data_IF_844327361451
#
_entry.id   IF_844327361451
#
_cell.length_a   1.000
_cell.length_b   1.000
_cell.length_c   1.000
_cell.angle_alpha   90.00
_cell.angle_beta   90.00
_cell.angle_gamma   90.00
#
_symmetry.space_group_name_H-M   'P 1'
#
loop_
_entity.id
_entity.type
_entity.pdbx_description
1 polymer ?
#
# COMPACT_ATOMS: atom_id res chain seq x y z
N UNK A 1 62.27 40.36 7.44
CA UNK A 1 62.97 41.34 8.14
C UNK A 1 61.93 42.30 9.07
N UNK A 2 61.90 41.16 10.29
CA UNK A 2 62.51 42.47 11.71
C UNK A 2 61.75 43.43 11.70
N UNK A 3 60.49 43.29 12.60
CA UNK A 3 61.42 43.55 14.06
C UNK A 3 61.04 45.02 14.29
N UNK A 4 59.62 45.61 15.41
CA UNK A 4 60.04 45.73 16.27
C UNK A 4 59.35 47.64 16.63
N UNK A 5 58.77 47.88 17.76
CA UNK A 5 59.03 47.56 19.29
C UNK A 5 57.86 47.86 20.14
N UNK A 6 57.39 46.95 21.21
CA UNK A 6 56.78 47.98 22.59
C UNK A 6 57.44 48.64 23.23
N UNK A 7 57.41 49.36 24.37
CA UNK A 7 57.22 48.97 25.69
C UNK A 7 55.80 50.00 26.26
N UNK A 8 55.53 48.72 27.26
CA UNK A 8 54.46 49.19 28.74
C UNK A 8 55.56 50.19 29.73
N UNK A 9 54.67 50.88 30.58
CA UNK A 9 54.39 50.45 32.21
C UNK A 9 53.19 50.97 32.48
N UNK A 10 52.94 49.87 33.13
CA UNK A 10 53.02 50.13 34.86
C UNK A 10 52.86 51.37 35.51
N UNK A 11 51.92 51.68 36.80
CA UNK A 11 50.92 50.77 37.84
C UNK A 11 50.14 51.66 38.46
N UNK A 12 48.86 51.11 38.97
CA UNK A 12 48.73 51.55 40.74
C UNK A 12 47.29 51.73 40.71
N UNK A 13 46.39 50.32 41.05
CA UNK A 13 45.91 50.20 41.63
C UNK A 13 45.02 51.44 42.81
N UNK A 14 43.55 51.43 42.76
CA UNK A 14 42.41 51.99 44.32
C UNK A 14 41.44 51.00 44.38
N UNK A 15 41.65 50.11 45.48
CA UNK A 15 40.48 49.18 45.78
C UNK A 15 39.39 50.09 46.26
N UNK A 16 38.24 49.62 46.12
CA UNK A 16 36.57 49.39 47.15
C UNK A 16 36.52 50.62 48.10
N UNK A 17 35.23 51.22 48.00
CA UNK A 17 34.54 50.71 48.88
C UNK A 17 33.08 51.62 48.71
N UNK A 18 31.93 50.24 48.73
CA UNK A 18 30.60 51.32 49.20
C UNK A 18 29.70 50.14 49.47
N UNK A 19 29.31 50.20 51.20
CA UNK A 19 28.65 49.18 51.39
C UNK A 19 27.48 49.07 51.28
N UNK A 20 26.74 47.87 51.53
CA UNK A 20 25.87 47.82 51.97
C UNK A 20 24.64 48.49 51.63
N UNK A 21 23.67 47.56 50.68
CA UNK A 21 22.28 47.82 50.46
C UNK A 21 21.63 46.07 50.12
N UNK A 22 21.26 46.02 51.11
CA UNK A 22 20.49 44.16 51.23
C UNK A 22 19.07 45.06 50.51
N UNK A 23 19.42 44.94 49.19
CA UNK A 23 17.51 44.94 48.46
C UNK A 23 17.60 43.18 48.67
N UNK A 24 16.43 42.90 49.25
CA UNK A 24 15.87 41.83 48.95
C UNK A 24 14.52 41.65 48.41
N UNK A 25 14.98 41.36 47.06
CA UNK A 25 14.12 40.89 45.34
C UNK A 25 14.06 39.23 46.09
N UNK A 26 13.00 39.35 46.22
CA UNK A 26 12.12 38.05 46.62
C UNK A 26 11.95 37.73 44.60
N UNK A 27 13.14 36.75 44.52
CA UNK A 27 12.56 36.35 42.75
C UNK A 27 11.47 35.31 43.29
N UNK A 28 10.33 35.58 42.55
CA UNK A 28 8.68 34.85 42.90
C UNK A 28 9.31 34.19 41.24
N UNK A 29 9.54 32.86 41.15
CA UNK A 29 9.96 32.06 40.31
C UNK A 29 8.46 31.31 39.99
N UNK A 30 7.69 32.16 39.11
CA UNK A 30 6.61 31.88 38.90
C UNK A 30 6.67 30.23 38.58
N UNK A 31 5.76 29.73 38.46
CA UNK A 31 5.86 28.04 37.86
C UNK A 31 5.40 28.34 36.31
N UNK A 32 6.51 28.00 35.63
CA UNK A 32 5.98 27.69 34.34
C UNK A 32 5.24 26.54 34.28
N UNK A 33 4.18 26.91 33.96
CA UNK A 33 3.27 25.23 33.16
C UNK A 33 3.47 25.49 32.33
N UNK A 34 4.12 24.19 32.86
CA UNK A 34 4.40 23.56 31.24
C UNK A 34 3.33 23.04 30.35
N UNK A 35 3.07 23.91 29.31
CA UNK A 35 1.95 23.40 28.72
C UNK A 35 2.41 22.27 27.87
N UNK A 36 1.88 21.51 28.01
CA UNK A 36 1.55 19.77 26.98
C UNK A 36 1.12 20.23 26.03
N UNK A 37 2.06 20.47 25.08
CA UNK A 37 1.56 20.77 23.59
C UNK A 37 0.74 19.56 23.43
N UNK A 38 -0.44 19.04 22.90
CA UNK A 38 -1.57 18.18 22.63
C UNK A 38 -0.57 17.14 21.72
N UNK A 39 -0.13 15.53 22.04
CA UNK A 39 0.14 15.30 21.41
C UNK A 39 -0.42 14.79 20.46
N UNK A 40 -0.33 15.01 19.02
CA UNK A 40 -1.26 14.18 18.14
C UNK A 40 -1.91 13.44 18.27
N UNK A 41 -2.92 13.02 18.38
CA UNK A 41 -3.74 11.77 18.57
C UNK A 41 -3.58 11.07 17.90
N UNK A 42 -3.49 9.31 17.88
CA UNK A 42 -3.19 8.75 16.89
C UNK A 42 -4.80 8.95 16.21
N UNK A 43 -4.55 9.01 14.64
CA UNK A 43 -5.73 9.04 14.15
C UNK A 43 -6.25 7.72 14.45
N UNK A 44 -7.35 7.53 14.95
CA UNK A 44 -7.94 6.90 15.70
C UNK A 44 -8.65 5.64 14.15
N UNK A 45 -9.08 4.79 14.19
CA UNK A 45 -9.58 3.41 13.04
C UNK A 45 -11.60 4.39 12.42
N UNK A 46 -12.03 5.01 14.13
CA UNK A 46 -13.50 5.79 13.78
C UNK A 46 -13.02 6.74 12.61
N UNK A 47 -12.19 7.21 12.08
CA UNK A 47 -12.22 8.01 10.99
C UNK A 47 -12.47 7.94 9.41
N UNK A 48 -12.52 6.58 9.72
CA UNK A 48 -12.85 5.43 8.44
C UNK A 48 -14.87 5.72 8.08
N UNK A 49 -15.53 5.65 9.15
CA UNK A 49 -16.63 5.88 9.52
C UNK A 49 -16.91 7.48 9.63
N UNK A 50 -16.60 8.00 8.20
CA UNK A 50 -17.66 9.02 7.21
C UNK A 50 -18.02 8.08 6.23
N UNK A 51 -19.18 8.30 5.67
CA UNK A 51 -19.25 7.30 4.60
C UNK A 51 -19.06 7.57 2.89
N UNK A 52 -17.74 7.31 3.00
CA UNK A 52 -16.67 7.12 1.78
C UNK A 52 -16.15 6.50 2.10
N UNK A 53 -15.77 5.52 0.88
CA UNK A 53 -15.30 5.04 0.68
C UNK A 53 -13.16 5.30 1.25
N UNK A 54 -12.76 3.53 1.49
CA UNK A 54 -11.15 4.23 1.77
C UNK A 54 -10.50 4.24 0.18
N UNK A 55 -10.83 3.33 -0.69
CA UNK A 55 -10.90 3.59 -2.16
C UNK A 55 -11.48 4.25 -3.18
N UNK A 56 -10.86 5.45 -3.38
CA UNK A 56 -11.49 6.06 -5.14
C UNK A 56 -11.23 5.56 -6.11
N UNK A 57 -12.10 4.70 -7.20
CA UNK A 57 -11.56 4.19 -7.98
C UNK A 57 -11.81 5.21 -9.11
N UNK A 58 -10.56 5.63 -10.25
CA UNK A 58 -10.28 6.30 -11.21
C UNK A 58 -11.75 6.20 -11.96
N UNK A 59 -12.17 7.39 -12.64
CA UNK A 59 -13.71 7.82 -13.17
C UNK A 59 -13.01 6.74 -14.80
N UNK A 60 -13.81 5.91 -15.03
CA UNK A 60 -13.41 5.37 -16.12
C UNK A 60 -14.79 4.84 -16.46
N UNK A 61 -14.84 4.22 -17.73
CA UNK A 61 -16.18 3.46 -18.38
C UNK A 61 -15.87 2.22 -17.26
N UNK A 62 -17.44 1.46 -16.91
CA UNK A 62 -17.99 0.25 -16.74
C UNK A 62 -17.81 -0.13 -18.08
N UNK A 63 -16.66 -1.44 -18.34
CA UNK A 63 -16.23 -1.72 -19.99
C UNK A 63 -15.10 -2.49 -19.94
N UNK A 64 -14.85 -3.46 -19.72
CA UNK A 64 -14.49 -4.73 -19.03
C UNK A 64 -14.76 -5.70 -18.30
N UNK A 65 -14.87 -7.30 -19.10
CA UNK A 65 -15.69 -8.95 -18.41
C UNK A 65 -14.42 -8.76 -17.78
N UNK A 66 -13.50 -8.75 -16.65
CA UNK A 66 -12.99 -9.19 -16.28
C UNK A 66 -12.99 -10.34 -15.80
N UNK A 67 -12.97 -12.02 -16.04
CA UNK A 67 -12.97 -12.58 -15.15
C UNK A 67 -12.00 -13.11 -13.85
N UNK A 68 -12.51 -12.65 -12.87
CA UNK A 68 -11.79 -13.40 -11.98
C UNK A 68 -11.21 -14.26 -11.26
N UNK A 69 -10.80 -15.51 -12.46
CA UNK A 69 -10.56 -16.56 -12.27
C UNK A 69 -11.48 -17.51 -12.84
N UNK A 70 -10.74 -18.75 -13.45
CA UNK A 70 -11.64 -19.81 -14.21
C UNK A 70 -10.83 -21.34 -13.85
N UNK A 71 -11.87 -22.11 -14.19
CA UNK A 71 -11.30 -23.63 -14.26
C UNK A 71 -10.97 -24.09 -12.66
N UNK A 72 -12.36 -24.81 -12.37
CA UNK A 72 -12.21 -25.45 -10.98
C UNK A 72 -11.98 -27.10 -11.33
N UNK A 73 -11.05 -27.61 -12.19
CA UNK A 73 -11.14 -28.53 -12.20
C UNK A 73 -10.13 -29.70 -11.64
N UNK A 74 -10.36 -30.70 -10.96
CA UNK A 74 -9.43 -31.11 -9.94
C UNK A 74 -8.71 -30.61 -8.95
N UNK A 75 -8.84 -29.05 -8.51
CA UNK A 75 -8.15 -28.58 -7.43
C UNK A 75 -9.26 -28.32 -6.46
N UNK A 76 -8.55 -28.32 -5.17
CA UNK A 76 -9.43 -28.35 -3.88
C UNK A 76 -9.10 -26.56 -3.43
N UNK A 77 -9.69 -26.31 -2.38
CA UNK A 77 -9.35 -24.95 -1.71
C UNK A 77 -9.62 -23.69 -3.10
N UNK A 78 -9.58 -22.36 -2.80
CA UNK A 78 -10.04 -21.73 -3.38
C UNK A 78 -9.00 -20.31 -3.48
N UNK A 79 -9.07 -19.84 -5.09
CA UNK A 79 -7.75 -18.96 -5.00
C UNK A 79 -8.84 -17.63 -5.36
N UNK A 80 -8.32 -16.51 -4.91
CA UNK A 80 -9.19 -14.97 -5.05
C UNK A 80 -8.30 -14.34 -5.46
N UNK A 81 -8.25 -13.39 -6.59
CA UNK A 81 -7.53 -11.96 -6.71
C UNK A 81 -8.06 -11.24 -6.15
N UNK A 82 -6.86 -10.22 -5.25
CA UNK A 82 -7.19 -9.14 -4.50
C UNK A 82 -6.96 -7.72 -5.28
N UNK A 83 -7.80 -7.70 -6.41
CA UNK A 83 -7.98 -6.56 -7.11
C UNK A 83 -9.43 -5.96 -8.04
N UNK A 84 -9.44 -4.76 -8.40
CA UNK A 84 -10.24 -4.61 -9.15
C UNK A 84 -10.82 -5.19 -10.27
N UNK A 85 -12.16 -5.51 -10.67
CA UNK A 85 -12.44 -6.57 -11.35
C UNK A 85 -13.90 -5.77 -11.64
N UNK A 86 -14.60 -6.05 -13.36
CA UNK A 86 -16.05 -6.04 -13.55
C UNK A 86 -16.17 -4.22 -13.11
N UNK A 87 -15.39 -3.26 -12.92
CA UNK A 87 -15.59 -2.12 -12.90
C UNK A 87 -14.41 -1.87 -14.01
N UNK A 88 -13.54 -1.10 -13.20
CA UNK A 88 -12.44 0.14 -13.97
C UNK A 88 -10.50 -1.20 -13.41
N UNK A 89 -10.17 -1.12 -14.60
CA UNK A 89 -8.76 -2.05 -14.16
C UNK A 89 -8.50 -1.18 -13.10
N UNK A 90 -7.47 -1.79 -12.04
CA UNK A 90 -6.46 -1.82 -11.22
C UNK A 90 -5.72 -0.60 -11.78
N UNK A 91 -5.76 0.34 -11.14
CA UNK A 91 -3.83 1.54 -11.69
C UNK A 91 -2.74 0.94 -10.24
N UNK A 92 -1.71 1.21 -10.85
CA UNK A 92 -0.65 1.87 -10.34
C UNK A 92 0.47 2.86 -10.99
N UNK A 93 1.06 3.44 -9.87
CA UNK A 93 1.86 4.26 -10.68
C UNK A 93 3.69 3.67 -10.64
N UNK A 94 3.93 2.30 -10.13
CA UNK A 94 4.74 1.71 -10.29
C UNK A 94 5.45 0.67 -11.16
N UNK A 95 6.46 1.15 -11.54
CA UNK A 95 7.26 -0.23 -12.98
C UNK A 95 6.87 -1.43 -12.40
N UNK A 96 6.90 -1.60 -11.19
CA UNK A 96 7.67 -3.24 -10.53
C UNK A 96 6.27 -3.53 -9.63
N UNK A 97 4.94 -3.51 -10.17
CA UNK A 97 3.78 -3.56 -8.95
C UNK A 97 3.94 -4.94 -8.07
N UNK A 98 2.88 -4.82 -7.07
CA UNK A 98 2.71 -6.09 -6.21
C UNK A 98 1.65 -6.80 -6.27
N UNK A 99 1.53 -7.62 -7.02
CA UNK A 99 0.42 -8.50 -7.38
C UNK A 99 0.05 -9.01 -6.16
N UNK A 100 -1.44 -9.20 -5.95
CA UNK A 100 -1.92 -10.07 -4.41
C UNK A 100 -2.95 -11.04 -4.88
N UNK A 101 -2.97 -12.14 -4.40
CA UNK A 101 -4.25 -13.13 -4.30
C UNK A 101 -4.35 -14.20 -3.02
N UNK A 102 -5.26 -14.13 -2.45
CA UNK A 102 -5.40 -15.32 -1.85
C UNK A 102 -5.72 -16.54 -1.67
N UNK A 103 -5.24 -17.62 -1.01
CA UNK A 103 -5.44 -18.97 -0.89
C UNK A 103 -5.91 -19.00 0.22
N UNK A 104 -7.05 -19.64 -0.11
CA UNK A 104 -7.80 -20.64 1.31
C UNK A 104 -6.84 -22.01 2.00
N UNK A 105 -6.38 -22.32 1.85
CA UNK A 105 -5.29 -23.31 2.11
C UNK A 105 -3.84 -23.68 1.61
N UNK A 106 -3.06 -24.18 2.27
CA UNK A 106 -2.00 -24.35 2.01
C UNK A 106 -2.09 -25.50 0.52
N UNK A 107 -0.90 -24.80 -0.35
CA UNK A 107 -1.04 -25.33 -1.38
C UNK A 107 0.71 -26.03 -1.81
N UNK A 108 0.38 -26.89 -1.96
CA UNK A 108 1.77 -27.58 -2.07
C UNK A 108 2.23 -28.25 -3.99
N UNK A 109 1.02 -27.60 -4.22
CA UNK A 109 0.82 -27.58 -5.76
C UNK A 109 1.92 -27.06 -6.65
N UNK A 110 2.53 -27.01 -7.87
CA UNK A 110 3.36 -25.67 -8.92
C UNK A 110 2.11 -24.74 -9.27
N UNK A 111 2.53 -23.80 -8.31
CA UNK A 111 1.82 -22.19 -8.92
C UNK A 111 3.07 -21.84 -9.66
N UNK A 112 2.33 -20.92 -10.76
CA UNK A 112 3.10 -19.96 -11.77
C UNK A 112 2.17 -18.38 -12.15
N UNK A 113 3.26 -17.64 -11.93
CA UNK A 113 3.06 -16.20 -12.67
C UNK A 113 2.86 -15.73 -13.58
N UNK A 114 2.00 -15.07 -14.15
CA UNK A 114 2.30 -14.62 -15.65
C UNK A 114 1.86 -13.35 -16.18
N UNK A 115 2.68 -12.87 -16.42
CA UNK A 115 2.09 -11.51 -17.29
C UNK A 115 2.07 -11.55 -18.46
N UNK A 116 0.85 -10.67 -18.57
CA UNK A 116 0.44 -10.34 -20.60
C UNK A 116 0.49 -9.22 -20.71
N UNK A 117 1.08 -8.38 -22.10
CA UNK A 117 0.68 -7.44 -22.14
C UNK A 117 -0.26 -7.14 -22.95
N UNK A 118 -1.55 -6.07 -22.86
CA UNK A 118 -2.46 -6.22 -23.50
C UNK A 118 -2.49 -4.80 -24.82
N UNK A 119 -1.92 -5.21 -26.14
CA UNK A 119 -1.60 -4.36 -26.96
C UNK A 119 -3.05 -4.70 -28.02
N UNK A 120 -2.36 -4.10 -28.91
CA UNK A 120 -3.80 -3.26 -30.13
C UNK A 120 -3.78 -4.59 -31.01
N UNK A 121 -2.68 -5.28 -30.91
CA UNK A 121 -3.26 -6.97 -32.17
C UNK A 121 -3.71 -8.19 -31.09
N UNK A 122 -4.12 -7.71 -29.80
CA UNK A 122 -4.09 -8.48 -28.79
C UNK A 122 -3.39 -8.79 -27.71
N UNK A 123 -3.51 -9.97 -26.85
CA UNK A 123 -2.63 -9.82 -25.95
C UNK A 123 -1.05 -11.18 -26.19
N UNK A 124 0.32 -10.65 -25.40
CA UNK A 124 0.79 -11.46 -25.02
C UNK A 124 1.48 -11.72 -24.17
N UNK A 125 2.59 -12.81 -23.64
CA UNK A 125 2.86 -12.89 -22.83
C UNK A 125 4.32 -12.42 -22.44
N UNK A 126 4.59 -11.87 -21.67
CA UNK A 126 5.72 -10.77 -21.27
C UNK A 126 6.73 -11.03 -20.04
N UNK A 127 6.38 -11.81 -19.53
CA UNK A 127 6.68 -12.48 -17.89
C UNK A 127 6.12 -14.15 -17.92
N UNK A 128 6.97 -14.76 -17.28
CA UNK A 128 6.31 -15.93 -16.57
C UNK A 128 7.34 -16.46 -15.60
N UNK A 129 6.82 -16.78 -14.63
CA UNK A 129 7.44 -17.35 -13.70
C UNK A 129 6.64 -18.23 -12.37
N UNK A 130 7.57 -19.48 -12.62
CA UNK A 130 7.00 -20.43 -11.16
C UNK A 130 7.36 -19.84 -9.88
N UNK A 131 6.38 -20.36 -9.00
CA UNK A 131 6.39 -18.99 -7.65
C UNK A 131 6.07 -20.47 -6.75
N UNK A 132 7.18 -20.79 -5.84
CA UNK A 132 7.29 -21.52 -4.70
C UNK A 132 5.70 -21.99 -4.27
N UNK A 133 5.49 -23.50 -3.60
CA UNK A 133 4.23 -23.63 -2.87
C UNK A 133 3.81 -22.48 -1.94
N UNK A 134 2.48 -22.82 -2.14
CA UNK A 134 1.58 -21.28 -0.85
C UNK A 134 1.56 -21.80 0.00
N UNK A 135 1.38 -20.70 1.45
CA UNK A 135 0.80 -21.04 2.84
C UNK A 135 -0.92 -20.72 2.25
N UNK A 136 -1.95 -20.69 3.24
CA UNK A 136 -2.97 -20.47 2.99
C UNK A 136 -3.05 -18.83 3.80
N UNK A 137 -3.61 -18.03 3.23
CA UNK A 137 -3.91 -16.11 3.37
C UNK A 137 -2.97 -15.30 2.08
N UNK A 138 -2.88 -14.25 2.50
CA UNK A 138 -2.34 -13.34 1.34
C UNK A 138 -1.21 -13.83 0.76
N UNK A 139 -1.43 -13.60 -0.42
CA UNK A 139 0.04 -14.10 -1.13
C UNK A 139 0.06 -13.10 -1.63
N UNK A 140 2.02 -12.86 -2.20
CA UNK A 140 1.75 -11.65 -3.10
C UNK A 140 3.21 -11.78 -4.11
N UNK A 141 2.88 -11.80 -5.38
CA UNK A 141 4.31 -11.53 -6.41
C UNK A 141 4.78 -10.13 -6.44
N UNK A 142 5.79 -10.05 -6.57
CA UNK A 142 6.01 -8.46 -6.94
C UNK A 142 6.84 -8.87 -8.01
N UNK A 143 6.66 -7.92 -8.73
CA UNK A 143 7.44 -7.89 -10.26
C UNK A 143 9.19 -7.54 -9.96
N UNK A 144 10.40 -8.64 -10.47
CA UNK A 144 11.20 -8.78 -9.92
C UNK A 144 11.99 -7.43 -10.61
N UNK A 145 13.39 -6.71 -10.32
CA UNK A 145 14.00 -5.54 -10.23
C UNK A 145 14.21 -6.16 -12.09
N UNK A 146 14.59 -7.21 -12.15
CA UNK A 146 15.53 -7.48 -13.29
C UNK A 146 14.69 -7.86 -14.66
N UNK A 147 13.32 -7.73 -14.56
CA UNK A 147 12.14 -7.88 -15.35
C UNK A 147 12.26 -6.66 -16.45
N UNK A 148 11.21 -6.47 -17.20
CA UNK A 148 11.49 -5.17 -18.18
C UNK A 148 10.73 -4.54 -17.82
N UNK A 149 10.73 -3.25 -17.07
CA UNK A 149 9.51 -2.66 -16.04
C UNK A 149 8.58 -2.11 -16.74
N UNK A 150 7.48 -1.73 -16.11
CA UNK A 150 5.73 -1.75 -17.02
C UNK A 150 5.90 -0.64 -17.76
N UNK A 151 5.31 -0.23 -18.34
CA UNK A 151 5.05 1.27 -19.23
C UNK A 151 3.80 1.56 -18.78
N UNK A 152 4.47 3.39 -18.39
CA UNK A 152 3.43 4.39 -18.39
C UNK A 152 2.42 4.46 -19.48
N UNK A 153 1.15 4.65 -18.77
CA UNK A 153 -0.08 4.31 -20.73
C UNK A 153 -0.61 2.69 -20.65
N UNK A 154 0.48 1.99 -20.32
CA UNK A 154 -0.44 0.94 -20.74
C UNK A 154 -0.62 -0.38 -20.16
N UNK A 155 -1.82 -1.06 -20.50
CA UNK A 155 -2.78 -2.25 -20.01
C UNK A 155 -1.64 -3.60 -19.57
N UNK A 156 -1.79 -4.19 -18.75
CA UNK A 156 -1.60 -6.10 -18.56
C UNK A 156 -2.65 -6.80 -18.09
N UNK A 157 -2.60 -7.72 -18.06
CA UNK A 157 -3.30 -9.00 -17.28
C UNK A 157 -2.31 -9.41 -17.00
N UNK A 158 -2.70 -9.96 -15.40
CA UNK A 158 -1.60 -10.80 -14.27
C UNK A 158 -2.19 -11.81 -14.43
N UNK A 159 -2.03 -13.44 -14.24
CA UNK A 159 -2.44 -14.17 -14.28
C UNK A 159 -1.72 -14.89 -12.92
N UNK A 160 -2.56 -15.49 -12.18
CA UNK A 160 -1.87 -16.67 -10.94
C UNK A 160 -1.99 -18.44 -11.62
N UNK A 161 -1.48 -19.10 -11.95
CA UNK A 161 -1.90 -20.34 -11.78
C UNK A 161 -1.46 -21.94 -10.79
N UNK A 162 -2.67 -22.67 -10.34
CA UNK A 162 -2.22 -23.66 -9.79
C UNK A 162 -2.05 -25.14 -10.83
N UNK A 163 -1.37 -25.73 -10.53
CA UNK A 163 -1.78 -26.98 -11.19
C UNK A 163 -1.96 -28.40 -10.34
N UNK A 164 -3.32 -28.43 -10.74
CA UNK A 164 -3.32 -29.52 -9.11
C UNK A 164 -3.05 -30.90 -9.48
N UNK A 165 -2.63 -31.43 -10.90
CA UNK A 165 -2.42 -32.57 -10.97
C UNK A 165 -1.47 -32.33 -11.78
N UNK A 166 -0.55 -32.78 -11.65
CA UNK A 166 1.01 -32.86 -12.55
C UNK A 166 0.95 -34.20 -13.71
N UNK A 167 -0.26 -35.01 -13.44
CA UNK A 167 -0.54 -35.83 -14.75
C UNK A 167 -1.61 -35.56 -15.29
N UNK A 168 -2.67 -34.91 -14.97
CA UNK A 168 -3.55 -33.93 -15.95
C UNK A 168 -3.27 -32.52 -15.85
N UNK A 169 -2.87 -31.74 -17.43
CA UNK A 169 -2.29 -30.83 -17.26
C UNK A 169 -3.41 -29.57 -17.58
N UNK A 170 -5.13 -30.54 -17.47
CA UNK A 170 -6.15 -29.39 -17.85
C UNK A 170 -7.02 -29.52 -16.27
N UNK A 171 -6.00 -30.33 -15.04
CA UNK A 171 -6.34 -29.90 -13.34
C UNK A 171 -5.42 -28.73 -12.83
N UNK A 172 -6.22 -27.56 -13.79
CA UNK A 172 -5.68 -26.26 -13.34
C UNK A 172 -6.64 -25.39 -12.54
N UNK A 173 -6.37 -24.36 -11.73
CA UNK A 173 -7.08 -23.25 -10.95
C UNK A 173 -6.50 -21.95 -11.54
N UNK A 174 -7.11 -21.16 -11.46
CA UNK A 174 -6.14 -19.79 -11.79
C UNK A 174 -7.31 -18.55 -11.39
N UNK A 175 -6.72 -17.34 -11.17
CA UNK A 175 -7.06 -15.81 -10.92
C UNK A 175 -6.49 -15.29 -11.47
N UNK A 176 -6.17 -14.03 -12.00
CA UNK A 176 -6.37 -12.84 -13.04
C UNK A 176 -7.52 -11.53 -12.75
N UNK A 177 -6.34 -11.06 -12.93
CA UNK A 177 -7.18 -9.49 -12.92
C UNK A 177 -6.36 -8.20 -14.30
N UNK A 178 -6.75 -7.29 -14.81
CA UNK A 178 -6.22 -6.04 -15.20
C UNK A 178 -5.41 -5.14 -14.45
N UNK A 179 -4.27 -4.54 -15.16
CA UNK A 179 -3.70 -3.60 -14.55
C UNK A 179 -3.49 -2.50 -15.26
N UNK A 180 -3.55 -1.20 -14.81
CA UNK A 180 -2.93 0.36 -16.05
C UNK A 180 -1.93 0.41 -14.95
N UNK A 181 -0.66 1.11 -15.87
CA UNK A 181 0.06 1.53 -15.24
C UNK A 181 -0.03 3.12 -15.80
N UNK A 182 0.02 4.02 -14.64
CA UNK A 182 -0.44 5.89 -15.26
C UNK A 182 0.64 6.10 -14.46
N UNK A 183 0.85 7.48 -15.22
CA UNK A 183 1.73 9.04 -14.97
C UNK A 183 1.51 8.96 -13.32
N UNK A 184 3.06 8.86 -12.30
CA UNK A 184 3.06 9.16 -10.71
C UNK A 184 2.30 10.58 -10.22
N UNK A 185 1.84 10.57 -8.94
CA UNK A 185 1.00 11.80 -8.80
C UNK A 185 2.73 12.83 -9.00
N UNK A 186 2.02 14.39 -8.87
CA UNK A 186 3.61 14.87 -9.11
C UNK A 186 3.98 15.01 -7.61
N UNK A 187 3.63 14.85 -6.65
CA UNK A 187 3.74 15.13 -5.39
C UNK A 187 3.95 13.48 -4.61
N UNK A 188 4.21 12.50 -5.80
CA UNK A 188 5.17 11.66 -5.03
C UNK A 188 5.56 11.53 -3.73
N UNK A 189 6.83 12.28 -3.72
CA UNK A 189 7.44 12.63 -2.61
C UNK A 189 7.36 13.29 -1.83
N UNK A 190 6.59 13.69 -1.71
CA UNK A 190 5.10 14.45 -0.75
C UNK A 190 4.53 13.56 -0.21
N UNK A 191 3.76 12.99 -0.64
CA UNK A 191 2.76 11.91 -0.61
C UNK A 191 3.97 10.62 0.33
N UNK A 192 5.44 9.73 0.38
CA UNK A 192 5.71 9.25 0.89
C UNK A 192 6.44 10.02 2.31
N UNK A 193 6.95 11.10 2.34
CA UNK A 193 7.38 12.18 3.18
C UNK A 193 6.42 12.33 4.03
N UNK A 194 5.27 12.36 4.10
CA UNK A 194 4.35 12.55 4.95
C UNK A 194 3.55 11.36 6.06
N UNK A 195 3.67 10.40 5.53
CA UNK A 195 3.10 9.22 5.28
C UNK A 195 3.92 7.80 6.19
N UNK A 196 4.75 7.89 7.47
CA UNK A 196 5.74 7.13 8.11
C UNK A 196 5.13 6.12 8.26
N UNK A 197 3.72 5.14 8.47
CA UNK A 197 3.33 4.11 8.31
C UNK A 197 2.40 3.27 7.19
N UNK A 198 2.82 2.30 7.29
CA UNK A 198 2.14 1.63 5.83
C UNK A 198 0.67 2.08 6.15
N UNK A 199 -0.22 1.78 6.42
CA UNK A 199 -1.53 2.32 7.07
C UNK A 199 -1.64 3.86 6.14
N UNK A 200 -0.64 4.89 6.67
CA UNK A 200 -1.05 6.50 6.46
C UNK A 200 -0.84 6.46 4.79
N UNK A 201 0.48 5.52 4.18
CA UNK A 201 0.20 5.40 2.76
C UNK A 201 -0.66 5.01 1.72
N UNK A 202 -0.65 3.33 2.70
CA UNK A 202 -2.34 2.61 1.46
C UNK A 202 -3.15 3.62 1.89
N UNK A 203 -4.02 4.45 2.50
CA UNK A 203 -5.09 5.22 2.55
C UNK A 203 -4.69 6.44 1.47
N UNK A 204 -3.53 6.66 1.54
CA UNK A 204 -3.58 7.95 0.49
C UNK A 204 -3.36 7.63 -1.10
N UNK A 205 -2.45 6.34 -1.23
CA UNK A 205 -3.02 5.47 -2.50
C UNK A 205 -3.96 5.04 -2.71
N UNK A 206 -4.68 4.99 -2.05
CA UNK A 206 -6.25 4.32 -2.51
C UNK A 206 -6.68 5.48 -2.76
N UNK A 207 -7.08 6.59 -2.14
CA UNK A 207 -7.63 7.62 -2.20
C UNK A 207 -7.90 8.65 -4.00
N UNK A 208 -6.27 8.10 -3.68
CA UNK A 208 -5.61 8.99 -5.61
C UNK A 208 -6.13 7.46 -6.56
N UNK A 209 -6.87 6.84 -6.17
CA UNK A 209 -6.74 5.80 -7.05
C UNK A 209 -5.84 4.37 -7.33
N UNK A 210 -4.91 5.03 -6.95
CA UNK A 210 -3.66 3.44 -7.03
C UNK A 210 -3.78 2.21 -6.38
N UNK A 211 -4.68 1.37 -6.34
CA UNK A 211 -5.74 0.31 -5.92
C UNK A 211 -4.21 -0.57 -5.39
N UNK A 212 -3.10 -0.98 -6.57
CA UNK A 212 -1.87 -1.34 -6.28
C UNK A 212 -1.01 -1.36 -5.07
N UNK A 213 -0.78 0.29 -5.42
CA UNK A 213 0.16 0.77 -4.99
C UNK A 213 0.03 0.57 -3.08
N UNK A 214 -1.89 0.71 -2.95
CA UNK A 214 -2.48 1.10 -1.63
C UNK A 214 -2.14 -0.58 -1.41
N UNK A 215 -2.60 -1.91 -1.65
CA UNK A 215 -2.89 -2.54 -1.27
C UNK A 215 -1.87 -3.40 -0.71
N UNK A 216 0.09 -3.13 -1.85
CA UNK A 216 1.01 -3.35 -1.68
C UNK A 216 1.40 -2.78 0.23
N UNK A 217 0.97 -1.72 0.77
CA UNK A 217 1.52 -1.46 1.77
C UNK A 217 0.54 -2.26 2.92
N UNK A 218 -0.63 -2.88 2.56
CA UNK A 218 -1.37 -3.49 3.59
C UNK A 218 -1.87 -5.06 3.88
N UNK A 219 -1.65 -5.55 2.44
CA UNK A 219 -1.40 -6.94 2.28
C UNK A 219 -1.13 -7.82 3.56
N UNK A 220 -0.14 -7.62 3.78
CA UNK A 220 0.95 -8.07 4.90
C UNK A 220 0.40 -7.96 6.31
N UNK A 221 -0.70 -7.48 6.13
CA UNK A 221 -0.74 -6.56 7.68
C UNK A 221 -1.61 -7.49 8.53
N UNK A 222 -0.59 -6.89 9.80
CA UNK A 222 -0.09 -7.59 11.42
C UNK A 222 -0.64 -6.95 12.63
N UNK A 223 -1.18 -5.67 11.79
CA UNK A 223 -1.43 -4.39 13.02
C UNK A 223 -3.20 -4.37 12.87
N UNK A 224 -3.82 -3.54 13.98
CA UNK A 224 -4.88 -3.56 13.80
C UNK A 224 -5.44 -2.72 12.50
N UNK A 225 -4.72 -1.48 12.86
CA UNK A 225 -4.75 -0.46 11.60
C UNK A 225 -4.99 -0.61 10.03
N UNK A 226 -3.57 -1.25 9.89
CA UNK A 226 -3.33 -1.77 8.46
C UNK A 226 -4.51 -2.95 8.36
N UNK A 227 -4.76 -3.42 9.44
CA UNK A 227 -5.60 -4.95 9.03
C UNK A 227 -7.12 -4.18 8.50
N UNK A 228 -7.32 -3.40 9.11
CA UNK A 228 -8.48 -2.76 9.11
C UNK A 228 -8.72 -1.80 7.66
N UNK A 229 -7.79 -1.22 7.49
CA UNK A 229 -7.40 -0.49 6.27
C UNK A 229 -7.34 -1.78 4.82
N UNK A 230 -6.96 -2.85 5.49
CA UNK A 230 -7.02 -4.29 4.10
C UNK A 230 -8.54 -4.67 4.30
N UNK A 231 -9.32 -4.99 5.06
CA UNK A 231 -10.35 -5.25 5.31
C UNK A 231 -11.45 -4.32 4.28
N UNK A 232 -11.30 -2.77 4.95
CA UNK A 232 -12.13 -1.47 4.21
C UNK A 232 -11.59 -1.88 2.44
N UNK A 233 -10.34 -1.62 2.14
CA UNK A 233 -10.36 -1.94 0.56
C UNK A 233 -11.17 -3.17 -0.11
N UNK A 234 -10.90 -4.29 0.57
CA UNK A 234 -11.61 -5.20 0.15
C UNK A 234 -13.12 -5.57 -0.20
N UNK A 235 -13.55 -4.44 1.12
CA UNK A 235 -15.10 -4.46 0.96
C UNK A 235 -15.17 -3.18 -0.38
N UNK A 236 -14.64 -2.58 -0.26
CA UNK A 236 -14.48 -1.27 -1.69
C UNK A 236 -15.03 -1.98 -3.12
N UNK A 237 -13.87 -3.16 -3.12
CA UNK A 237 -13.79 -3.57 -4.94
C UNK A 237 -14.78 -4.07 -4.43
N UNK A 238 -15.33 -5.30 -3.18
CA UNK A 238 -17.11 -6.06 -3.36
C UNK A 238 -17.49 -5.56 -3.41
N UNK A 239 -18.08 -3.83 -2.96
CA UNK A 239 -18.94 -3.14 -3.45
C UNK A 239 -19.14 -2.35 -4.64
N UNK A 240 -18.17 -2.21 -5.77
CA UNK A 240 -17.86 -1.70 -6.67
C UNK A 240 -18.50 -3.01 -7.48
N UNK A 241 -17.92 -4.18 -7.42
CA UNK A 241 -18.29 -5.29 -8.40
C UNK A 241 -19.73 -5.68 -8.15
N UNK A 242 -20.77 -5.52 -7.11
CA UNK A 242 -22.01 -5.67 -6.94
C UNK A 242 -23.14 -4.75 -7.25
N UNK A 243 -22.47 -3.71 -7.92
CA UNK A 243 -23.18 -2.22 -8.73
C UNK A 243 -23.45 -2.63 -9.73
N UNK A 244 -22.47 -4.07 -10.78
CA UNK A 244 -22.86 -3.91 -12.17
C UNK A 244 -23.61 -4.77 -12.62
N UNK A 245 -24.54 -5.35 -11.60
CA UNK A 245 -25.84 -6.14 -11.50
C UNK A 245 -25.45 -7.39 -12.52
N UNK A 246 -24.30 -7.67 -12.47
CA UNK A 246 -23.47 -9.60 -13.29
C UNK A 246 -23.19 -10.22 -11.80
N UNK A 247 -23.82 -11.63 -12.32
CA UNK A 247 -24.05 -12.98 -11.27
C UNK A 247 -22.66 -13.38 -11.13
N UNK A 248 -21.73 -13.00 -12.05
CA UNK A 248 -20.06 -13.54 -11.81
C UNK A 248 -19.58 -12.58 -10.96
N UNK A 249 -19.67 -11.06 -11.17
CA UNK A 249 -19.77 -10.23 -10.49
C UNK A 249 -19.94 -10.24 -8.66
N UNK A 250 -20.88 -10.69 -8.27
CA UNK A 250 -21.88 -10.68 -7.15
C UNK A 250 -21.40 -11.74 -6.56
N UNK A 251 -21.21 -12.91 -7.42
CA UNK A 251 -20.09 -13.84 -6.94
C UNK A 251 -18.67 -13.74 -5.87
N UNK A 252 -18.14 -13.33 -6.30
CA UNK A 252 -16.67 -12.43 -6.74
C UNK A 252 -16.47 -11.34 -4.98
N UNK A 253 -17.95 -10.65 -5.47
CA UNK A 253 -17.92 -9.87 -4.22
C UNK A 253 -18.66 -10.58 -2.78
N UNK A 254 -18.74 -11.72 -2.60
CA UNK A 254 -19.46 -12.69 -2.15
C UNK A 254 -18.45 -13.22 -1.64
N UNK A 255 -17.50 -13.69 -1.96
CA UNK A 255 -16.11 -14.32 -1.98
C UNK A 255 -14.96 -13.33 -1.63
N UNK A 256 -14.98 -12.17 -1.73
CA UNK A 256 -14.44 -11.14 -1.08
C UNK A 256 -14.54 -10.65 0.40
N UNK A 257 -16.19 -10.98 0.80
CA UNK A 257 -16.49 -10.14 1.62
C UNK A 257 -16.54 -11.32 3.05
N UNK A 258 -16.67 -12.78 2.36
CA UNK A 258 -16.21 -13.89 3.45
C UNK A 258 -14.86 -13.71 3.64
N UNK A 259 -13.61 -13.43 3.29
CA UNK A 259 -12.60 -13.33 3.49
C UNK A 259 -12.89 -12.72 4.28
N UNK A 260 -13.18 -11.15 5.01
CA UNK A 260 -13.59 -10.03 6.05
C UNK A 260 -14.17 -10.66 7.09
N UNK A 261 -14.95 -11.39 7.05
CA UNK A 261 -15.75 -12.48 8.25
C UNK A 261 -15.27 -12.92 8.62
N UNK A 262 -13.95 -13.77 7.92
CA UNK A 262 -13.20 -15.02 8.71
C UNK A 262 -12.47 -14.39 9.66
N UNK A 263 -12.00 -14.62 11.21
CA UNK A 263 -11.41 -14.35 12.39
C UNK A 263 -10.53 -14.54 11.88
#
# INVERSE_FOLDING_TARGET
MFVSHSPQPHVLSALRAFAGGISCLLAIASPTWAQSSPTPAPLSADVLISNARAYDPPAGSTGGGANTGGGIRGCNGEMIALAPAFHTPGQTFSAYPTFVWYLSEDVADRLEFTLFHQGPTGETEIFSQEILPGEAGYQAFTLPADAEPLGVGETYRWQTTRYCDANNPGAIQWVESEITVVEPPRSLALLETVAPTPWQKGIRFARAGYWYDALAQVYAANTVDDQALRQALLLDIADLAAETNNSTANRWSDRLRSLVETP
#
